data_IF_972537744608
#
_entry.id   IF_972537744608
#
_cell.length_a   1.000
_cell.length_b   1.000
_cell.length_c   1.000
_cell.angle_alpha   90.00
_cell.angle_beta   90.00
_cell.angle_gamma   90.00
#
_symmetry.space_group_name_H-M   'P 1'
#
loop_
_entity.id
_entity.type
_entity.pdbx_description
1 polymer ?
#
# COMPACT_ATOMS: atom_id res chain seq x y z
N UNK A 1 -9.81 25.06 -9.47
CA UNK A 1 -8.22 24.77 -9.29
C UNK A 1 -7.96 23.37 -8.86
N UNK A 2 -8.19 23.29 -7.41
CA UNK A 2 -7.64 22.28 -6.19
C UNK A 2 -8.76 20.53 -7.31
N UNK A 3 -9.73 21.20 -6.89
CA UNK A 3 -10.74 19.99 -7.01
C UNK A 3 -10.27 19.19 -8.77
N UNK A 4 -9.81 20.16 -9.84
CA UNK A 4 -9.04 20.00 -11.28
C UNK A 4 -8.01 18.67 -11.28
N UNK A 5 -6.97 19.20 -9.96
CA UNK A 5 -5.68 18.64 -9.45
C UNK A 5 -5.84 17.59 -8.82
N UNK A 6 -6.73 17.46 -7.93
CA UNK A 6 -7.41 16.35 -7.31
C UNK A 6 -7.78 15.12 -8.14
N UNK A 7 -8.47 15.57 -8.94
CA UNK A 7 -8.89 14.63 -10.01
C UNK A 7 -7.45 14.13 -11.02
N UNK A 8 -6.93 14.93 -11.60
CA UNK A 8 -5.50 14.55 -12.32
C UNK A 8 -4.49 13.45 -10.91
N UNK A 9 -4.65 14.06 -9.58
CA UNK A 9 -3.38 13.40 -9.02
C UNK A 9 -4.16 11.76 -8.54
N UNK A 10 -5.53 11.30 -8.21
CA UNK A 10 -6.07 10.36 -8.05
C UNK A 10 -6.09 9.11 -9.38
N UNK A 11 -5.94 10.07 -10.80
CA UNK A 11 -5.89 9.51 -12.01
C UNK A 11 -4.24 8.86 -11.87
N UNK A 12 -3.37 9.59 -11.68
CA UNK A 12 -1.91 9.12 -12.15
C UNK A 12 -1.92 7.75 -10.86
N UNK A 13 -2.46 8.21 -9.34
CA UNK A 13 -2.54 6.85 -8.43
C UNK A 13 -3.06 5.74 -9.29
N UNK A 14 -4.11 5.89 -9.89
CA UNK A 14 -4.61 4.94 -10.31
C UNK A 14 -4.37 3.94 -11.69
N UNK A 15 -3.76 4.76 -12.44
CA UNK A 15 -2.76 4.57 -13.60
C UNK A 15 -2.05 3.29 -13.44
N UNK A 16 -1.49 3.25 -13.02
CA UNK A 16 -0.62 2.44 -12.38
C UNK A 16 -0.93 0.87 -12.05
N UNK A 17 -2.34 1.23 -10.98
CA UNK A 17 -2.56 -0.23 -10.24
C UNK A 17 -3.22 -0.76 -11.81
N UNK A 18 -3.75 -0.03 -12.35
CA UNK A 18 -4.64 -0.46 -13.82
C UNK A 18 -4.17 -1.10 -15.03
N UNK A 19 -3.17 -0.19 -15.21
CA UNK A 19 -2.17 -0.80 -15.97
C UNK A 19 -1.80 -1.95 -15.57
N UNK A 20 -1.64 -2.62 -14.28
CA UNK A 20 -0.76 -3.61 -14.27
C UNK A 20 -1.94 -4.64 -13.77
N UNK A 21 -2.96 -4.35 -13.79
CA UNK A 21 -4.29 -5.05 -13.29
C UNK A 21 -5.16 -5.65 -14.91
N UNK A 22 -4.30 -4.87 -16.11
CA UNK A 22 -4.94 -5.18 -17.36
C UNK A 22 -3.91 -6.26 -17.95
N UNK A 23 -2.69 -6.63 -17.76
CA UNK A 23 -1.88 -7.35 -17.86
C UNK A 23 -2.09 -8.19 -17.49
N UNK A 24 -2.90 -9.25 -17.60
CA UNK A 24 -3.51 -10.39 -17.44
C UNK A 24 -2.31 -11.80 -18.14
N UNK A 25 -1.36 -11.55 -18.64
CA UNK A 25 0.19 -12.50 -18.89
C UNK A 25 0.47 -12.46 -17.35
N UNK A 26 -0.10 -12.12 -16.21
CA UNK A 26 1.23 -12.00 -14.96
C UNK A 26 -0.25 -12.68 -13.73
N UNK A 27 -0.64 -13.76 -13.33
CA UNK A 27 -1.33 -14.05 -12.17
C UNK A 27 -1.42 -13.32 -10.85
N UNK A 28 -0.27 -12.82 -10.81
CA UNK A 28 -0.41 -11.83 -9.15
C UNK A 28 -1.26 -10.42 -9.77
N UNK A 29 -1.08 -9.52 -10.58
CA UNK A 29 -1.29 -9.04 -11.55
C UNK A 29 -2.48 -8.66 -11.91
N UNK A 30 -3.14 -9.75 -12.21
CA UNK A 30 -4.70 -10.07 -12.40
C UNK A 30 -5.39 -9.87 -11.90
N UNK A 31 -5.84 -9.12 -11.02
CA UNK A 31 -6.32 -8.56 -9.47
C UNK A 31 -7.17 -7.36 -10.21
N UNK A 32 -8.42 -7.15 -9.67
CA UNK A 32 -8.99 -6.17 -9.65
C UNK A 32 -9.27 -5.51 -8.44
N UNK A 33 -8.64 -6.02 -7.43
CA UNK A 33 -8.57 -4.88 -5.98
C UNK A 33 -6.79 -3.93 -5.91
N UNK A 34 -6.32 -4.66 -6.86
CA UNK A 34 -4.78 -3.79 -7.57
C UNK A 34 -4.94 -2.12 -7.38
N UNK A 35 -5.51 -1.71 -8.22
CA UNK A 35 -6.15 -1.01 -8.86
C UNK A 35 -6.40 0.02 -7.13
N UNK A 36 -7.04 -0.28 -6.56
CA UNK A 36 -7.83 0.15 -5.60
C UNK A 36 -6.39 0.32 -4.18
N UNK A 37 -5.45 -0.57 -4.03
CA UNK A 37 -4.36 -0.99 -3.78
C UNK A 37 -3.43 0.44 -3.51
N UNK A 38 -3.18 0.43 -5.10
CA UNK A 38 -2.30 1.17 -5.44
C UNK A 38 -2.68 3.08 -5.24
N UNK A 39 -4.23 2.98 -5.41
CA UNK A 39 -4.80 4.66 -4.99
C UNK A 39 -4.27 4.66 -3.36
N UNK A 40 -4.86 3.75 -2.92
CA UNK A 40 -5.07 4.05 -1.42
C UNK A 40 -3.29 4.30 -0.89
N UNK A 41 -2.81 3.44 -1.28
CA UNK A 41 -1.41 3.70 -0.70
C UNK A 41 -0.64 4.78 -1.60
N UNK A 42 -1.38 5.42 -2.43
CA UNK A 42 -0.85 6.82 -2.65
C UNK A 42 -1.04 8.04 -2.21
N UNK A 43 -2.53 7.88 -1.42
CA UNK A 43 -3.20 8.88 -0.86
C UNK A 43 -2.36 8.98 0.59
N UNK A 44 -2.34 7.53 1.42
CA UNK A 44 -1.36 7.52 2.63
C UNK A 44 -0.47 7.89 2.10
N UNK A 45 1.04 7.66 1.21
CA UNK A 45 1.40 8.62 1.16
C UNK A 45 1.87 9.95 0.94
N UNK A 46 0.88 10.45 0.33
CA UNK A 46 0.63 11.72 -0.24
C UNK A 46 0.52 12.75 1.20
N UNK A 47 -0.43 12.15 2.16
CA UNK A 47 -0.55 12.42 3.50
C UNK A 47 0.16 12.49 4.13
N UNK A 48 1.05 11.43 4.13
CA UNK A 48 2.57 11.79 5.56
C UNK A 48 3.34 12.12 4.63
N UNK A 49 3.48 12.26 3.36
CA UNK A 49 4.13 13.46 2.63
C UNK A 49 3.89 15.13 3.25
N UNK A 50 2.82 15.17 2.92
CA UNK A 50 2.08 16.82 3.23
C UNK A 50 2.25 16.68 5.04
N UNK A 51 2.22 15.24 5.70
CA UNK A 51 2.44 15.78 7.04
C UNK A 51 4.00 16.24 7.89
N UNK A 52 5.16 16.04 6.86
CA UNK A 52 5.95 15.84 7.40
C UNK A 52 6.78 17.45 6.97
N UNK A 53 5.85 18.02 5.99
CA UNK A 53 6.41 19.60 5.68
C UNK A 53 5.17 20.57 6.42
N UNK A 54 4.05 20.17 6.86
CA UNK A 54 2.79 20.92 7.61
C UNK A 54 3.89 21.20 8.38
N UNK A 55 3.83 22.87 8.87
CA UNK A 55 4.08 22.86 9.73
C UNK A 55 3.06 23.49 11.06
N UNK A 56 1.58 23.54 10.80
CA UNK A 56 0.38 24.04 11.83
C UNK A 56 0.18 22.23 12.84
N UNK A 57 0.34 22.78 13.87
CA UNK A 57 -0.10 21.54 14.49
C UNK A 57 -2.24 20.85 13.99
N UNK A 58 -2.49 21.66 14.13
CA UNK A 58 -3.77 21.34 13.59
C UNK A 58 -3.96 20.73 11.90
N UNK A 59 -3.44 21.10 11.66
CA UNK A 59 -2.85 20.19 10.18
C UNK A 59 -2.25 18.43 10.30
N UNK A 60 -1.24 19.01 11.30
CA UNK A 60 -0.51 17.44 11.45
C UNK A 60 -1.50 16.85 11.90
N UNK A 61 -2.21 17.22 12.70
CA UNK A 61 -3.50 16.05 13.59
C UNK A 61 -4.45 15.82 12.38
N UNK A 62 -4.65 16.22 11.25
CA UNK A 62 -5.55 16.23 10.99
C UNK A 62 -5.18 15.35 9.53
N UNK A 63 -3.75 15.26 9.17
CA UNK A 63 -3.06 14.12 7.93
C UNK A 63 -2.71 13.02 8.74
N UNK A 64 -2.34 12.94 10.04
CA UNK A 64 -2.54 11.81 10.59
C UNK A 64 -3.54 10.94 11.14
N UNK A 65 -4.66 11.82 11.08
CA UNK A 65 -6.13 11.27 11.01
C UNK A 65 -6.46 10.71 9.87
N UNK A 66 -6.48 10.88 8.73
CA UNK A 66 -6.76 10.67 7.58
C UNK A 66 -5.68 9.52 7.13
N UNK A 67 -4.45 9.60 7.41
CA UNK A 67 -3.49 8.44 6.97
C UNK A 67 -3.68 7.44 7.91
N UNK A 68 -4.59 7.67 8.81
CA UNK A 68 -4.61 6.29 10.32
C UNK A 68 -5.66 5.41 9.39
N UNK A 69 -6.41 6.57 8.77
CA UNK A 69 -7.98 5.95 7.74
C UNK A 69 -7.37 5.02 6.79
N UNK A 70 -6.62 5.77 5.83
CA UNK A 70 -5.88 5.21 4.80
C UNK A 70 -4.90 3.89 5.05
N UNK A 71 -4.24 4.09 6.08
CA UNK A 71 -3.20 2.15 6.65
C UNK A 71 -4.34 1.38 6.85
N UNK A 72 -5.83 2.01 7.97
CA UNK A 72 -6.49 0.79 8.15
C UNK A 72 -6.97 0.02 6.86
N UNK A 73 -7.57 1.43 5.91
CA UNK A 73 -8.13 0.62 4.52
C UNK A 73 -7.28 -0.04 3.79
N UNK A 74 -5.69 0.35 3.58
CA UNK A 74 -4.63 -0.43 3.07
C UNK A 74 -4.75 -2.13 3.06
N UNK A 75 -4.35 -1.90 4.64
CA UNK A 75 -4.48 -3.31 5.46
C UNK A 75 -5.84 -3.99 5.04
N UNK A 76 -6.84 -3.53 5.13
CA UNK A 76 -8.07 -4.46 4.34
C UNK A 76 -7.86 -4.89 2.90
N UNK A 77 -7.50 -3.89 2.53
CA UNK A 77 -7.55 -4.24 0.57
C UNK A 77 -6.86 -4.77 0.25
N UNK A 78 -5.20 -4.94 1.35
CA UNK A 78 -3.93 -6.03 1.20
C UNK A 78 -4.97 -7.18 1.44
N UNK A 79 -5.35 -7.48 2.77
CA UNK A 79 -6.08 -9.19 2.99
C UNK A 79 -7.14 -9.44 1.78
N UNK A 80 -8.05 -8.64 1.07
CA UNK A 80 -8.56 -8.80 -0.04
C UNK A 80 -7.95 -9.26 -1.05
N UNK A 81 -6.76 -8.57 -1.12
CA UNK A 81 -6.42 -8.96 -2.21
C UNK A 81 -5.40 -10.33 -2.53
N UNK A 82 -4.85 -10.69 -0.97
CA UNK A 82 -4.37 -11.97 -0.56
C UNK A 82 -5.39 -12.86 -1.05
N UNK A 83 -6.37 -12.91 -0.27
CA UNK A 83 -8.08 -13.39 -0.26
C UNK A 83 -8.23 -14.14 -1.94
N UNK A 84 -8.74 -12.95 -2.66
CA UNK A 84 -8.91 -13.07 -3.67
C UNK A 84 -7.45 -13.88 -4.95
N UNK A 85 -6.46 -13.69 -4.55
CA UNK A 85 -5.23 -14.45 -5.10
C UNK A 85 -5.55 -15.70 -5.05
N UNK A 86 -5.86 -16.34 -3.87
CA UNK A 86 -6.10 -17.79 -2.91
C UNK A 86 -7.04 -18.60 -3.80
N UNK A 87 -8.26 -17.53 -3.68
CA UNK A 87 -9.57 -18.34 -3.87
C UNK A 87 -9.70 -18.94 -5.21
N UNK A 88 -8.92 -17.74 -6.55
CA UNK A 88 -9.31 -17.85 -7.80
C UNK A 88 -8.83 -19.06 -8.41
N UNK A 89 -7.72 -19.49 -8.96
CA UNK A 89 -6.89 -20.51 -9.15
C UNK A 89 -5.48 -20.93 -9.04
N UNK A 90 -5.25 -22.42 -9.17
CA UNK A 90 -3.92 -22.42 -8.10
C UNK A 90 -2.79 -22.06 -8.77
N UNK A 91 -2.82 -21.20 -9.95
CA UNK A 91 -1.42 -20.42 -9.74
C UNK A 91 -1.87 -19.12 -9.48
N UNK A 92 -3.07 -18.44 -9.08
CA UNK A 92 -3.10 -16.92 -8.70
C UNK A 92 -3.01 -17.46 -7.27
N UNK A 93 -3.05 -18.80 -6.66
CA UNK A 93 -2.73 -18.84 -5.31
C UNK A 93 -1.59 -19.30 -4.71
N UNK A 94 -0.42 -19.79 -5.48
CA UNK A 94 0.81 -20.30 -5.75
C UNK A 94 1.45 -18.55 -6.08
N UNK A 95 0.81 -17.66 -7.10
CA UNK A 95 1.65 -16.33 -7.50
C UNK A 95 1.24 -15.67 -5.60
N UNK A 96 0.55 -15.60 -4.49
CA UNK A 96 -0.13 -15.30 -3.62
C UNK A 96 1.05 -15.83 -2.51
N UNK A 97 1.54 -17.21 -2.71
CA UNK A 97 2.24 -17.39 -1.86
C UNK A 97 3.85 -17.11 -2.30
N UNK A 98 4.15 -16.30 -3.37
CA UNK A 98 5.43 -15.41 -2.94
C UNK A 98 5.45 -14.15 -2.17
N UNK A 99 4.45 -14.21 -2.03
CA UNK A 99 4.48 -12.49 -0.91
C UNK A 99 3.97 -13.17 0.49
N UNK A 100 3.48 -14.54 0.91
CA UNK A 100 3.12 -15.27 2.15
C UNK A 100 4.10 -16.48 2.38
N UNK A 101 5.13 -16.76 1.89
CA UNK A 101 5.91 -17.52 2.25
C UNK A 101 7.21 -17.92 1.04
N UNK A 102 6.91 -16.92 -0.01
CA UNK A 102 8.19 -16.98 -0.89
C UNK A 102 9.03 -15.89 -0.82
N UNK A 103 10.15 -15.66 -2.02
CA UNK A 103 11.07 -14.86 -1.58
C UNK A 103 11.02 -14.32 -1.46
N UNK A 104 9.48 -13.13 -1.62
CA UNK A 104 8.85 -11.69 -1.20
C UNK A 104 8.65 -11.21 0.14
N UNK A 105 8.20 -12.64 1.51
CA UNK A 105 7.64 -12.44 2.13
C UNK A 105 7.88 -12.27 3.05
N UNK A 106 9.67 -12.36 3.55
CA UNK A 106 10.40 -11.33 4.42
C UNK A 106 10.44 -9.79 4.59
N UNK A 107 10.11 -9.58 3.09
CA UNK A 107 9.99 -8.39 2.35
C UNK A 107 8.54 -7.56 2.93
N UNK A 108 7.99 -8.29 2.08
CA UNK A 108 6.30 -7.77 2.85
C UNK A 108 5.63 -7.92 3.98
N UNK A 109 6.50 -8.74 5.07
CA UNK A 109 5.78 -8.88 6.71
C UNK A 109 6.34 -7.75 7.50
N UNK A 110 7.80 -7.53 6.93
CA UNK A 110 8.29 -6.48 7.59
C UNK A 110 8.44 -5.10 7.49
N UNK A 111 8.48 -5.03 6.09
CA UNK A 111 8.79 -3.57 5.80
C UNK A 111 7.42 -2.87 5.42
N UNK A 112 6.26 -3.95 5.09
CA UNK A 112 4.94 -3.92 3.97
C UNK A 112 3.89 -3.22 5.19
N UNK A 113 3.87 -4.43 6.13
CA UNK A 113 2.88 -4.97 7.41
C UNK A 113 3.50 -4.31 8.37
N UNK A 114 4.68 -4.68 8.83
CA UNK A 114 5.11 -4.41 9.84
C UNK A 114 5.53 -2.72 10.23
N UNK A 115 6.76 -2.14 9.11
CA UNK A 115 7.05 -0.95 8.94
C UNK A 115 5.90 -0.07 8.39
N UNK A 116 5.57 0.03 7.25
CA UNK A 116 4.69 0.43 6.39
C UNK A 116 3.58 0.64 7.00
N UNK A 117 2.90 -0.12 7.62
CA UNK A 117 1.25 -0.25 8.16
C UNK A 117 1.28 0.16 9.82
N UNK A 118 2.10 -1.22 10.56
CA UNK A 118 1.38 -1.48 11.98
C UNK A 118 2.22 -0.42 12.72
N UNK A 119 3.22 -0.18 12.54
CA UNK A 119 3.90 0.68 13.40
C UNK A 119 4.13 1.97 13.65
N UNK A 120 3.44 2.44 11.93
CA UNK A 120 2.89 4.06 11.52
C UNK A 120 1.95 3.98 12.73
N UNK A 121 0.67 3.13 11.84
CA UNK A 121 -0.56 3.49 12.67
C UNK A 121 -0.49 3.30 13.93
N UNK A 122 0.00 2.55 14.99
CA UNK A 122 0.39 2.53 16.31
C UNK A 122 0.58 4.06 16.84
N UNK A 123 2.16 4.82 16.26
CA UNK A 123 2.58 5.67 16.48
C UNK A 123 1.58 7.20 16.10
N UNK A 124 0.83 6.93 14.91
CA UNK A 124 -0.19 7.76 14.56
C UNK A 124 -1.27 8.28 15.99
N UNK A 125 -1.55 7.12 16.06
CA UNK A 125 -2.52 6.73 17.07
C UNK A 125 -2.72 7.27 18.85
N UNK A 126 -1.14 7.04 18.91
CA UNK A 126 -0.58 7.29 19.84
C UNK A 126 -0.62 8.67 20.30
N UNK A 127 0.04 9.71 19.08
CA UNK A 127 0.41 10.92 19.05
C UNK A 127 -1.29 11.79 18.94
N UNK A 128 -1.88 11.39 17.82
CA UNK A 128 -3.57 11.98 18.04
C UNK A 128 -4.24 11.79 19.16
N UNK A 129 -3.98 10.40 20.03
CA UNK A 129 -4.53 10.37 21.66
C UNK A 129 -3.56 11.32 22.49
N UNK A 130 -2.99 12.11 22.09
CA UNK A 130 -2.33 13.47 22.59
C UNK A 130 -1.47 12.52 23.92
N UNK A 131 -0.89 11.01 23.54
CA UNK A 131 0.19 10.43 24.17
C UNK A 131 1.66 10.55 24.07
N UNK A 132 1.83 10.77 23.03
CA UNK A 132 2.91 11.35 22.14
C UNK A 132 3.06 12.54 21.63
N UNK A 133 4.69 13.07 21.33
CA UNK A 133 4.41 14.02 20.04
C UNK A 133 3.97 13.77 18.87
N UNK A 134 3.62 14.24 17.71
CA UNK A 134 3.98 14.51 16.49
C UNK A 134 5.15 14.45 16.13
N UNK A 135 5.53 13.18 15.56
CA UNK A 135 6.90 13.40 14.82
C UNK A 135 6.82 12.71 13.41
N UNK A 136 7.87 12.88 12.41
CA UNK A 136 7.89 12.69 11.02
C UNK A 136 8.48 11.51 11.07
N UNK A 137 8.60 10.57 12.13
CA UNK A 137 8.88 9.09 12.30
C UNK A 137 7.93 8.40 11.22
N UNK A 138 6.77 8.38 11.60
CA UNK A 138 5.89 7.72 11.32
C UNK A 138 5.07 7.89 9.97
N UNK A 139 5.19 9.23 9.43
CA UNK A 139 5.16 9.51 7.90
C UNK A 139 5.97 8.86 6.84
N UNK A 140 7.29 9.10 7.58
CA UNK A 140 8.67 8.24 7.00
C UNK A 140 8.54 7.53 6.53
N UNK A 141 8.22 6.43 7.49
CA UNK A 141 7.87 5.25 7.39
C UNK A 141 6.73 4.16 6.44
N UNK A 142 5.68 5.47 6.30
CA UNK A 142 4.73 4.81 5.43
C UNK A 142 5.48 5.22 4.09
N UNK A 143 5.40 6.49 3.75
CA UNK A 143 6.17 6.49 2.73
C UNK A 143 7.04 5.28 2.03
N UNK A 144 7.90 5.40 3.15
CA UNK A 144 9.36 3.55 2.67
C UNK A 144 8.14 2.49 2.65
N UNK A 145 7.17 2.02 3.46
CA UNK A 145 6.57 1.19 3.41
C UNK A 145 5.64 0.65 1.81
N UNK A 146 5.03 2.15 1.33
CA UNK A 146 4.10 2.29 0.09
C UNK A 146 5.42 2.27 -1.11
N UNK A 147 6.55 2.75 -0.85
CA UNK A 147 7.52 2.82 -1.70
C UNK A 147 7.88 0.92 -2.23
N UNK A 148 8.32 0.45 -0.78
CA UNK A 148 8.16 -1.53 -0.88
C UNK A 148 7.97 -2.08 -0.89
N UNK A 149 5.99 -1.83 -1.31
CA UNK A 149 4.41 -2.35 -1.48
C UNK A 149 4.46 -2.41 -2.92
N UNK A 150 4.93 -1.23 -3.65
CA UNK A 150 4.83 -0.97 -5.12
C UNK A 150 6.20 -1.65 -5.94
N UNK A 151 6.98 -1.61 -4.94
CA UNK A 151 8.55 -2.81 -5.74
C UNK A 151 8.51 -3.78 -5.68
N UNK A 152 7.87 -4.47 -4.83
CA UNK A 152 6.94 -5.97 -4.36
C UNK A 152 6.39 -6.26 -5.28
N UNK A 153 5.40 -5.83 -5.14
CA UNK A 153 4.10 -6.28 -6.05
C UNK A 153 4.62 -6.15 -7.86
N UNK A 154 5.78 -4.92 -8.37
CA UNK A 154 5.75 -5.05 -9.58
C UNK A 154 7.03 -6.29 -9.79
N UNK A 155 7.75 -6.40 -8.54
CA UNK A 155 9.29 -7.76 -8.83
C UNK A 155 7.92 -8.85 -8.44
N UNK A 156 7.15 -9.25 -7.65
CA UNK A 156 6.72 -10.64 -7.58
C UNK A 156 6.07 -10.82 -8.82
N UNK A 157 5.16 -9.96 -9.40
CA UNK A 157 4.38 -10.31 -10.57
C UNK A 157 5.15 -10.79 -12.04
N UNK A 158 6.55 -10.25 -11.87
CA UNK A 158 7.30 -10.78 -12.72
C UNK A 158 7.51 -12.12 -12.50
N UNK A 159 7.99 -12.61 -11.38
CA UNK A 159 8.17 -14.20 -10.65
C UNK A 159 6.77 -15.04 -11.50
N UNK A 160 5.33 -14.13 -11.34
CA UNK A 160 4.39 -15.17 -11.29
C UNK A 160 4.08 -15.19 -12.98
N UNK A 161 3.72 -16.70 -13.22
CA UNK A 161 3.72 -17.32 -14.88
C UNK A 161 2.52 -18.34 -15.02
N UNK A 162 2.05 -17.99 -15.46
CA UNK A 162 0.97 -19.03 -15.80
C UNK A 162 1.51 -20.48 -15.95
N UNK A 163 2.63 -20.72 -16.61
CA UNK A 163 3.27 -21.90 -16.94
C UNK A 163 4.67 -21.83 -16.10
N UNK A 164 4.10 -23.03 -15.33
CA UNK A 164 5.70 -23.89 -14.38
C UNK A 164 7.13 -23.52 -15.32
N UNK A 165 7.72 -23.46 -15.14
CA UNK A 165 9.29 -24.14 -15.49
C UNK A 165 9.81 -25.33 -15.30
N UNK A 166 9.10 -26.49 -15.83
CA UNK A 166 9.59 -27.74 -14.97
C UNK A 166 11.12 -27.70 -15.11
#
# INVERSE_FOLDING_TARGET
LGVVTMFFGAGIGLYTGVLLSSLGARPLWSSAVLWLLFLISGLSGAAAFVHVIAKNVYERELLAVADNVFLIIELFIIALFIIGLKTATEVQAHAADLLLFGEFASSFWVFVIGIGIIIPLIIQLLAVNHKIHHTPIAPLLVIIGGLILRFIIVAAGQYSHWFALN
#
